data_IF_402132608492
#
_entry.id   IF_402132608492
#
_cell.length_a   1.000
_cell.length_b   1.000
_cell.length_c   1.000
_cell.angle_alpha   90.00
_cell.angle_beta   90.00
_cell.angle_gamma   90.00
#
_symmetry.space_group_name_H-M   'P 1'
#
loop_
_entity.id
_entity.type
_entity.pdbx_description
1 polymer ?
#
# COMPACT_ATOMS: atom_id res chain seq x y z
N UNK A 1 53.76 13.43 42.15
CA UNK A 1 53.91 11.99 40.67
C UNK A 1 52.92 10.89 41.70
N UNK A 2 51.92 11.17 41.69
CA UNK A 2 50.94 9.63 41.15
C UNK A 2 49.60 9.80 40.83
N UNK A 3 48.76 11.08 40.69
CA UNK A 3 47.69 11.29 40.46
C UNK A 3 47.36 11.02 38.70
N UNK A 4 48.31 11.28 37.73
CA UNK A 4 47.84 11.75 36.51
C UNK A 4 47.65 9.71 35.37
N UNK A 5 49.13 9.36 36.38
CA UNK A 5 49.44 7.78 35.51
C UNK A 5 47.93 6.90 36.14
N UNK A 6 47.29 7.34 37.11
CA UNK A 6 45.95 6.28 37.61
C UNK A 6 44.67 6.82 36.22
N UNK A 7 44.74 8.34 36.33
CA UNK A 7 43.64 8.64 35.29
C UNK A 7 43.56 8.48 33.92
N UNK A 8 45.29 8.02 33.40
CA UNK A 8 45.59 7.76 32.17
C UNK A 8 45.67 5.94 31.87
N UNK A 9 45.47 5.15 32.85
CA UNK A 9 45.44 3.85 32.88
C UNK A 9 43.73 3.54 32.99
N UNK A 10 43.30 4.32 34.07
CA UNK A 10 41.55 4.40 33.50
C UNK A 10 40.89 4.55 32.25
N UNK A 11 41.21 5.72 31.87
CA UNK A 11 41.09 5.84 30.12
C UNK A 11 41.43 4.89 29.28
N UNK A 12 42.75 3.89 29.14
CA UNK A 12 42.76 2.94 28.52
C UNK A 12 42.45 1.76 28.58
N UNK A 13 42.37 1.13 30.12
CA UNK A 13 41.05 0.10 30.27
C UNK A 13 39.65 0.73 30.03
N UNK A 14 38.91 1.78 30.07
CA UNK A 14 37.84 2.03 29.09
C UNK A 14 38.06 1.92 27.41
N UNK A 15 38.82 2.10 27.62
CA UNK A 15 39.07 2.39 25.51
C UNK A 15 39.31 0.95 24.81
N UNK A 16 40.09 0.33 25.71
CA UNK A 16 40.40 -1.64 25.59
C UNK A 16 38.64 -2.25 25.47
N UNK A 17 37.83 -0.94 26.56
CA UNK A 17 36.42 -2.31 27.24
C UNK A 17 35.52 -2.25 25.73
N UNK A 18 35.36 -0.51 25.58
CA UNK A 18 35.10 -0.22 24.23
C UNK A 18 35.29 -0.77 22.89
N UNK A 19 36.80 -1.30 22.51
CA UNK A 19 36.90 -1.80 21.52
C UNK A 19 36.54 -3.39 21.58
N UNK A 20 36.46 -4.51 22.77
CA UNK A 20 36.29 -5.32 22.96
C UNK A 20 34.44 -5.69 22.93
N UNK A 21 33.90 -4.08 23.42
CA UNK A 21 32.78 -4.62 23.50
C UNK A 21 32.06 -3.87 21.55
N UNK A 22 33.06 -3.60 20.63
CA UNK A 22 32.63 -3.22 19.45
C UNK A 22 33.04 -4.11 18.67
N UNK A 23 34.26 -5.47 19.26
CA UNK A 23 34.09 -6.27 18.43
C UNK A 23 33.52 -7.74 19.05
N UNK A 24 32.23 -7.47 19.47
CA UNK A 24 31.21 -8.56 19.52
C UNK A 24 31.12 -8.79 18.27
N UNK A 25 31.78 -10.45 17.73
CA UNK A 25 31.18 -10.58 16.60
C UNK A 25 30.09 -10.65 15.85
N UNK A 26 30.02 -9.84 14.77
CA UNK A 26 28.75 -10.30 14.06
C UNK A 26 28.58 -11.55 13.59
N UNK A 27 28.05 -12.37 14.95
CA UNK A 27 27.66 -13.85 14.39
C UNK A 27 26.83 -13.63 13.76
N UNK A 28 26.47 -13.76 12.95
CA UNK A 28 26.05 -14.23 11.61
C UNK A 28 24.43 -14.85 12.42
N UNK A 29 23.12 -14.33 12.16
CA UNK A 29 22.19 -14.91 12.62
C UNK A 29 21.84 -15.67 11.84
N UNK A 30 22.36 -16.81 11.90
CA UNK A 30 21.44 -18.08 11.45
C UNK A 30 20.05 -18.33 12.10
N UNK A 31 18.90 -17.32 11.17
CA UNK A 31 17.79 -17.70 11.67
C UNK A 31 17.37 -18.92 11.63
N UNK A 32 17.50 -20.06 12.39
CA UNK A 32 16.84 -21.53 12.82
C UNK A 32 15.45 -21.27 12.58
N UNK A 33 15.04 -21.79 11.42
CA UNK A 33 13.41 -21.55 10.87
C UNK A 33 12.62 -22.17 11.96
N UNK A 34 12.40 -22.29 12.94
CA UNK A 34 11.29 -23.38 13.90
C UNK A 34 10.24 -23.26 13.06
N UNK A 35 9.75 -24.19 12.88
CA UNK A 35 8.21 -24.92 13.15
C UNK A 35 7.37 -24.08 14.70
N UNK A 36 6.59 -23.19 14.42
CA UNK A 36 5.16 -22.74 15.07
C UNK A 36 4.29 -23.89 15.28
N UNK A 37 4.15 -24.90 16.85
CA UNK A 37 2.89 -25.07 16.73
C UNK A 37 1.65 -24.75 16.56
N UNK A 38 1.61 -23.63 16.92
CA UNK A 38 0.24 -22.84 17.09
C UNK A 38 0.17 -22.72 15.55
N UNK A 39 0.67 -22.83 14.36
CA UNK A 39 0.31 -22.66 12.81
C UNK A 39 0.16 -21.33 12.67
N UNK A 40 0.21 -21.61 11.45
CA UNK A 40 0.77 -20.21 10.52
C UNK A 40 -1.21 -19.51 9.85
N UNK A 41 -0.98 -18.36 9.13
CA UNK A 41 -1.67 -17.48 8.74
C UNK A 41 -1.03 -17.08 6.92
N UNK A 42 -1.66 -17.89 6.04
CA UNK A 42 -0.90 -17.21 5.04
C UNK A 42 -2.31 -16.37 3.89
N UNK A 43 -2.24 -15.57 2.67
CA UNK A 43 -3.18 -15.56 2.17
C UNK A 43 -2.33 -14.62 0.67
N UNK A 44 -3.44 -14.48 -0.08
CA UNK A 44 -3.28 -13.67 -1.32
C UNK A 44 -4.03 -12.42 -1.22
N UNK A 45 -2.67 -11.48 -1.33
CA UNK A 45 -3.43 -10.19 -0.68
C UNK A 45 -3.96 -9.57 -2.51
N UNK A 46 -4.87 -10.33 -3.21
CA UNK A 46 -5.71 -10.35 -4.60
C UNK A 46 -6.70 -9.50 -4.65
N UNK A 47 -6.91 -8.26 -4.20
CA UNK A 47 -7.85 -7.39 -3.99
C UNK A 47 -7.22 -6.04 -4.35
N UNK A 48 -7.21 -5.63 -5.42
CA UNK A 48 -6.56 -4.24 -5.53
C UNK A 48 -5.86 -3.78 -5.82
N UNK A 49 -5.25 -2.59 -6.31
CA UNK A 49 -3.39 -2.30 -6.40
C UNK A 49 -2.88 -2.11 -4.76
N UNK A 50 -1.77 -1.49 -4.61
CA UNK A 50 -0.96 -1.32 -3.42
C UNK A 50 -2.07 -0.72 -1.98
N UNK A 51 -2.48 0.69 -2.55
CA UNK A 51 -3.19 0.93 -1.17
C UNK A 51 -4.37 0.07 -0.65
N UNK A 52 -4.95 -1.14 -1.44
CA UNK A 52 -6.17 -1.97 -1.19
C UNK A 52 -4.98 -3.01 -0.36
N UNK A 53 -4.09 -3.38 -0.98
CA UNK A 53 -3.61 -5.01 -0.47
C UNK A 53 -2.98 -4.07 1.08
N UNK A 54 -2.51 -3.12 1.30
CA UNK A 54 -1.57 -2.17 2.50
C UNK A 54 -3.20 -2.01 4.06
N UNK A 55 -4.50 -2.01 3.33
CA UNK A 55 -5.43 -1.80 4.21
C UNK A 55 -5.94 -3.25 4.65
N UNK A 56 -5.91 -4.09 4.00
CA UNK A 56 -5.88 -5.84 4.09
C UNK A 56 -4.49 -6.41 4.98
N UNK A 57 -3.38 -5.96 5.02
CA UNK A 57 -2.23 -5.96 5.58
C UNK A 57 -2.92 -6.07 6.88
N UNK A 58 -3.09 -4.45 7.64
CA UNK A 58 -3.00 -4.57 8.64
C UNK A 58 -4.40 -5.17 9.08
N UNK A 59 -5.65 -5.27 8.37
CA UNK A 59 -6.46 -6.57 8.88
C UNK A 59 -5.58 -7.27 9.36
N UNK A 60 -5.21 -8.91 7.80
CA UNK A 60 -4.52 -9.58 8.40
C UNK A 60 -3.28 -9.93 9.05
N UNK A 61 -2.92 -9.15 9.70
CA UNK A 61 -2.14 -9.73 10.64
C UNK A 61 -2.78 -9.13 12.22
N UNK A 62 -3.46 -8.63 12.07
CA UNK A 62 -4.52 -8.06 13.31
C UNK A 62 -5.07 -10.02 13.45
N UNK A 63 -5.67 -10.12 12.29
CA UNK A 63 -6.27 -11.20 12.40
C UNK A 63 -5.62 -12.73 13.01
N UNK A 64 -4.39 -13.09 12.58
CA UNK A 64 -3.01 -13.53 12.79
C UNK A 64 -2.88 -13.24 14.37
N UNK A 65 -2.53 -12.51 14.41
CA UNK A 65 -2.80 -12.27 16.32
C UNK A 65 -3.86 -13.13 16.98
N UNK A 66 -4.93 -12.41 16.16
CA UNK A 66 -6.23 -12.64 17.24
C UNK A 66 -6.23 -14.48 17.23
N UNK A 67 -5.87 -14.94 16.79
CA UNK A 67 -5.84 -16.55 16.46
C UNK A 67 -4.42 -16.80 17.09
N UNK A 68 -3.37 -16.06 17.23
CA UNK A 68 -2.15 -16.68 17.94
C UNK A 68 -1.66 -17.93 17.32
N UNK A 69 -1.78 -17.10 15.53
CA UNK A 69 -0.89 -17.58 14.45
C UNK A 69 -0.23 -17.02 14.08
N UNK A 70 1.44 -17.29 13.53
CA UNK A 70 2.59 -16.70 12.94
C UNK A 70 2.00 -16.29 11.45
N UNK A 71 1.96 -15.09 10.73
CA UNK A 71 1.65 -14.47 9.85
C UNK A 71 3.24 -14.71 8.82
N UNK A 72 2.27 -15.56 7.60
CA UNK A 72 3.22 -15.39 6.50
C UNK A 72 3.40 -14.70 5.70
N UNK A 73 4.28 -13.65 5.76
CA UNK A 73 4.07 -12.23 4.72
C UNK A 73 4.47 -12.43 3.33
N UNK A 74 2.59 -11.95 2.81
CA UNK A 74 3.01 -12.11 1.46
C UNK A 74 3.91 -11.98 0.50
N UNK A 75 4.27 -11.87 -0.17
CA UNK A 75 4.53 -11.18 -1.42
C UNK A 75 3.30 -9.64 -2.07
N UNK A 76 3.61 -8.66 -1.87
CA UNK A 76 3.20 -7.53 -2.56
C UNK A 76 2.26 -8.18 -4.29
N UNK A 77 1.35 -8.07 -4.20
CA UNK A 77 1.09 -8.51 -6.07
C UNK A 77 0.72 -6.92 -6.38
N UNK A 78 1.84 -7.25 -7.72
CA UNK A 78 1.81 -6.35 -8.83
C UNK A 78 1.49 -7.00 -10.36
N UNK A 79 2.50 -6.82 -11.24
CA UNK A 79 2.67 -7.79 -12.69
C UNK A 79 3.34 -8.88 -12.33
N UNK A 80 3.87 -8.96 -11.17
CA UNK A 80 4.51 -9.91 -10.35
C UNK A 80 4.55 -10.26 -8.84
N UNK A 81 5.00 -10.75 -8.47
CA UNK A 81 5.16 -10.87 -6.54
C UNK A 81 6.82 -10.15 -6.80
N UNK A 82 6.71 -9.42 -5.43
CA UNK A 82 7.32 -8.43 -5.12
C UNK A 82 7.35 -8.63 -3.79
N UNK A 83 9.08 -9.36 -3.07
CA UNK A 83 8.53 -9.84 -1.81
C UNK A 83 8.19 -8.51 -0.48
N UNK A 84 7.80 -8.84 0.38
CA UNK A 84 7.42 -8.36 1.48
C UNK A 84 8.98 -7.01 1.58
N UNK A 85 9.75 -7.51 2.18
CA UNK A 85 11.01 -6.93 2.46
C UNK A 85 11.65 -6.00 1.13
N UNK A 86 11.15 -6.19 0.38
CA UNK A 86 11.53 -5.23 -0.67
C UNK A 86 10.84 -3.77 -0.52
N UNK A 87 9.66 -3.70 0.52
CA UNK A 87 8.96 -2.36 0.50
C UNK A 87 9.30 -2.16 2.33
N UNK A 88 9.24 -3.09 2.96
CA UNK A 88 8.92 -2.63 4.34
C UNK A 88 10.25 -3.77 4.62
N UNK A 89 10.37 -3.00 6.08
CA UNK A 89 11.11 -4.12 7.23
C UNK A 89 10.26 -5.12 8.05
N UNK A 90 11.38 -5.97 8.42
CA UNK A 90 10.50 -7.51 9.23
C UNK A 90 10.38 -6.80 10.48
N UNK A 91 11.39 -6.55 10.96
CA UNK A 91 12.06 -6.43 12.61
C UNK A 91 11.24 -5.99 13.27
N UNK A 92 10.30 -4.40 12.99
CA UNK A 92 9.47 -3.81 13.36
C UNK A 92 7.96 -4.59 13.53
N UNK A 93 7.76 -5.81 12.66
CA UNK A 93 6.84 -6.23 12.64
C UNK A 93 6.32 -6.60 14.07
N UNK A 94 7.56 -7.76 14.01
CA UNK A 94 7.75 -8.77 15.13
C UNK A 94 7.63 -8.40 16.39
N UNK A 95 7.58 -7.21 16.55
CA UNK A 95 7.22 -6.29 18.15
C UNK A 95 5.57 -6.36 18.10
N UNK A 96 5.41 -6.72 16.77
CA UNK A 96 3.59 -6.31 17.00
C UNK A 96 2.88 -7.76 17.22
N UNK A 97 3.27 -9.15 15.87
CA UNK A 97 3.13 -10.52 16.45
C UNK A 97 4.20 -10.93 15.22
N UNK A 98 4.10 -12.44 16.05
CA UNK A 98 5.06 -12.99 14.52
C UNK A 98 4.50 -13.18 13.65
N UNK A 99 5.30 -12.92 12.80
CA UNK A 99 6.05 -12.75 11.05
C UNK A 99 7.22 -13.84 10.35
N UNK A 100 6.90 -14.19 9.44
CA UNK A 100 8.14 -14.60 8.36
C UNK A 100 8.13 -14.62 7.36
N UNK A 101 8.63 -14.29 6.57
CA UNK A 101 8.63 -14.55 5.10
C UNK A 101 7.75 -15.31 4.28
N UNK A 102 7.39 -15.16 3.09
CA UNK A 102 6.57 -16.33 2.29
C UNK A 102 7.76 -16.93 1.73
N UNK A 103 8.89 -16.13 1.31
CA UNK A 103 10.11 -16.52 0.58
C UNK A 103 11.06 -18.01 1.76
N UNK A 104 10.77 -17.11 2.73
CA UNK A 104 11.95 -18.52 3.81
C UNK A 104 10.79 -19.56 4.26
N UNK A 105 9.41 -19.02 4.65
CA UNK A 105 8.43 -20.06 4.83
C UNK A 105 8.34 -21.46 4.03
N UNK A 106 8.42 -21.26 2.67
CA UNK A 106 8.59 -21.89 1.94
C UNK A 106 9.85 -22.49 1.31
N UNK A 107 10.67 -21.96 1.43
CA UNK A 107 12.28 -22.72 1.36
C UNK A 107 12.21 -23.63 2.49
N UNK A 108 12.08 -23.34 3.66
CA UNK A 108 12.65 -23.73 4.88
C UNK A 108 11.49 -24.71 5.54
N UNK A 109 10.49 -24.07 5.92
CA UNK A 109 9.18 -24.92 6.44
C UNK A 109 8.66 -25.39 5.66
N UNK A 110 7.77 -25.02 4.49
CA UNK A 110 6.34 -25.82 3.50
C UNK A 110 7.33 -27.43 3.19
N UNK A 111 8.61 -27.66 2.95
CA UNK A 111 8.91 -29.01 2.30
C UNK A 111 8.41 -29.83 3.32
N UNK A 112 8.44 -29.74 4.37
CA UNK A 112 8.96 -30.79 6.23
C UNK A 112 7.14 -30.65 6.41
N UNK A 113 6.45 -29.58 6.55
CA UNK A 113 5.60 -29.20 7.55
C UNK A 113 4.58 -28.84 6.50
N UNK A 114 4.47 -28.44 5.14
CA UNK A 114 3.88 -28.47 4.33
C UNK A 114 3.74 -29.13 3.12
N UNK A 115 3.34 -29.66 2.99
CA UNK A 115 4.65 -29.97 1.73
C UNK A 115 3.49 -30.40 0.61
N UNK A 116 3.72 -30.59 -0.81
CA UNK A 116 2.95 -30.77 -2.10
C UNK A 116 1.81 -32.05 -2.27
N UNK A 117 1.05 -32.05 -2.38
CA UNK A 117 -0.26 -33.18 -1.80
C UNK A 117 -0.89 -32.86 -0.88
N UNK A 118 -0.20 -32.34 0.19
CA UNK A 118 -1.17 -31.80 1.35
C UNK A 118 -1.72 -30.66 2.02
N UNK A 119 -1.48 -29.44 0.57
CA UNK A 119 -2.21 -28.25 0.81
C UNK A 119 -3.38 -27.78 0.67
N UNK A 120 -3.88 -26.95 1.50
CA UNK A 120 -5.16 -26.83 1.92
C UNK A 120 -5.58 -25.18 1.79
N UNK A 121 -6.47 -24.84 1.00
CA UNK A 121 -7.05 -23.39 0.49
C UNK A 121 -8.33 -23.57 0.70
N UNK A 122 -8.63 -22.20 1.96
CA UNK A 122 -9.84 -21.72 2.29
C UNK A 122 -10.22 -20.59 2.17
N UNK A 123 -11.79 -20.70 1.28
CA UNK A 123 -12.60 -19.77 0.46
C UNK A 123 -13.61 -19.29 1.80
N UNK A 124 -13.65 -18.15 1.68
CA UNK A 124 -15.15 -17.72 2.30
C UNK A 124 -16.26 -18.02 1.32
N UNK A 125 -17.32 -18.24 1.59
CA UNK A 125 -18.73 -18.44 0.99
C UNK A 125 -19.90 -17.70 1.74
N UNK A 126 -21.29 -17.46 1.58
CA UNK A 126 -22.01 -17.33 2.24
C UNK A 126 -22.32 -18.69 2.18
N UNK A 127 -23.26 -18.82 3.41
CA UNK A 127 -24.27 -20.14 3.84
C UNK A 127 -25.07 -19.95 2.56
N UNK A 128 -25.19 -21.65 2.00
CA UNK A 128 -25.93 -22.09 1.30
C UNK A 128 -25.47 -21.51 -0.51
N UNK A 129 -24.33 -20.83 -0.43
CA UNK A 129 -23.79 -20.64 -2.05
C UNK A 129 -23.84 -22.17 -2.74
N UNK A 130 -23.93 -21.87 -4.10
CA UNK A 130 -23.57 -23.29 -4.54
C UNK A 130 -22.27 -22.80 -5.68
N UNK A 131 -21.62 -21.82 -5.23
CA UNK A 131 -20.21 -21.87 -5.32
C UNK A 131 -19.01 -22.40 -5.54
N UNK A 132 -18.15 -23.10 -6.01
CA UNK A 132 -17.12 -23.78 -5.75
C UNK A 132 -16.14 -22.93 -5.22
N UNK A 133 -15.11 -23.25 -3.88
CA UNK A 133 -14.08 -22.49 -3.48
C UNK A 133 -13.29 -22.76 -4.28
N UNK A 134 -12.47 -22.22 -5.39
CA UNK A 134 -11.38 -21.89 -6.52
C UNK A 134 -10.12 -20.95 -5.78
N UNK A 135 -8.73 -21.66 -6.08
CA UNK A 135 -8.14 -21.14 -5.29
C UNK A 135 -7.15 -20.15 -6.12
N UNK A 136 -7.16 -20.82 -7.29
CA UNK A 136 -6.17 -19.92 -8.40
C UNK A 136 -7.03 -19.63 -9.92
N UNK A 137 -8.38 -19.43 -9.66
CA UNK A 137 -9.30 -19.01 -10.94
C UNK A 137 -8.96 -17.41 -11.12
N UNK A 138 -8.77 -17.07 -11.82
CA UNK A 138 -8.45 -15.54 -12.36
C UNK A 138 -6.97 -14.97 -12.52
N UNK A 139 -6.81 -13.26 -12.42
CA UNK A 139 -6.18 -13.06 -12.50
C UNK A 139 -6.42 -11.98 -11.04
N UNK A 140 -5.75 -11.80 -9.89
CA UNK A 140 -4.06 -11.94 -9.63
C UNK A 140 -4.04 -13.40 -9.03
N UNK A 141 -5.26 -14.12 -8.80
CA UNK A 141 -5.24 -15.53 -8.28
C UNK A 141 -4.32 -16.26 -8.64
N UNK A 142 -4.34 -16.73 -9.88
CA UNK A 142 -3.32 -17.53 -10.85
C UNK A 142 -2.23 -17.59 -10.20
N UNK A 143 -1.49 -16.28 -10.83
CA UNK A 143 -0.09 -15.88 -10.76
C UNK A 143 1.01 -15.93 -9.37
N UNK A 144 0.05 -15.25 -8.61
CA UNK A 144 0.39 -15.24 -7.08
C UNK A 144 0.51 -16.47 -6.75
N UNK A 145 -0.02 -17.40 -6.84
CA UNK A 145 0.31 -18.88 -5.99
C UNK A 145 1.53 -19.55 -6.99
N UNK A 146 1.47 -19.35 -8.58
CA UNK A 146 2.49 -20.51 -9.36
C UNK A 146 3.56 -19.47 -9.22
N UNK A 147 3.79 -18.41 -8.86
CA UNK A 147 5.08 -17.81 -8.21
C UNK A 147 5.46 -18.25 -7.25
N UNK A 148 4.59 -19.05 -6.16
CA UNK A 148 5.66 -19.59 -4.70
C UNK A 148 5.01 -21.25 -5.21
N UNK A 149 4.86 -21.45 -6.13
CA UNK A 149 4.95 -22.71 -6.19
C UNK A 149 4.16 -23.58 -5.28
N UNK A 150 2.82 -23.28 -5.24
CA UNK A 150 1.31 -23.47 -4.55
C UNK A 150 0.87 -23.77 -5.23
N UNK A 151 0.08 -25.34 -5.29
CA UNK A 151 -0.94 -25.83 -5.74
C UNK A 151 -1.73 -26.56 -4.45
N UNK A 152 -3.38 -26.48 -4.33
CA UNK A 152 -4.65 -26.86 -3.09
C UNK A 152 -4.68 -27.51 -3.78
N UNK A 153 -4.27 -29.08 -3.00
CA UNK A 153 -4.90 -30.47 -3.02
C UNK A 153 -6.23 -30.82 -2.44
N UNK A 154 -6.81 -30.46 -1.18
CA UNK A 154 -7.85 -29.74 -0.83
C UNK A 154 -8.59 -28.21 -0.92
N UNK A 155 -9.80 -28.03 -1.03
CA UNK A 155 -10.45 -26.53 -0.81
C UNK A 155 -11.86 -27.05 0.41
N UNK A 156 -11.69 -25.98 1.22
CA UNK A 156 -12.27 -25.79 2.25
C UNK A 156 -12.87 -24.60 2.25
N UNK A 157 -14.41 -25.00 1.95
CA UNK A 157 -15.03 -23.51 2.46
C UNK A 157 -15.04 -23.02 3.78
N UNK A 158 -15.26 -21.78 4.33
CA UNK A 158 -15.64 -21.48 5.57
C UNK A 158 -16.86 -20.50 5.77
N UNK A 159 -17.66 -20.15 7.22
CA UNK A 159 -18.32 -19.04 6.72
C UNK A 159 -18.45 -17.74 7.97
N UNK A 160 -16.87 -18.32 8.89
CA UNK A 160 -16.65 -17.31 9.88
C UNK A 160 -16.33 -15.83 9.78
N UNK A 161 -16.28 -14.86 10.37
CA UNK A 161 -16.34 -13.90 10.51
C UNK A 161 -14.75 -13.62 10.31
N UNK A 162 -13.87 -12.89 9.86
CA UNK A 162 -12.31 -12.18 10.32
C UNK A 162 -12.11 -11.36 11.42
N UNK A 163 -13.27 -11.05 12.39
CA UNK A 163 -12.84 -10.10 13.58
C UNK A 163 -12.30 -11.14 14.29
N UNK A 164 -10.93 -11.80 14.70
CA UNK A 164 -10.76 -12.92 15.57
C UNK A 164 -10.04 -11.98 16.99
N UNK A 165 -10.23 -11.09 16.80
CA UNK A 165 -9.85 -10.04 17.97
C UNK A 165 -10.92 -10.87 19.09
N UNK A 166 -12.35 -10.44 18.48
CA UNK A 166 -13.54 -11.12 19.55
C UNK A 166 -13.16 -12.15 19.83
N UNK A 167 -13.32 -12.56 21.04
CA UNK A 167 -13.49 -13.89 21.39
C UNK A 167 -14.40 -15.15 21.33
N UNK A 168 -15.54 -14.79 20.96
CA UNK A 168 -16.60 -15.73 20.86
C UNK A 168 -16.40 -16.15 18.62
N UNK A 169 -15.60 -14.64 18.12
CA UNK A 169 -15.24 -15.79 17.05
C UNK A 169 -14.08 -15.96 16.76
N UNK A 170 -13.18 -15.86 17.47
CA UNK A 170 -12.02 -16.39 17.93
C UNK A 170 -12.10 -18.00 17.91
N UNK A 171 -13.06 -18.21 19.19
CA UNK A 171 -12.94 -19.51 19.89
C UNK A 171 -13.71 -20.23 18.18
N UNK A 172 -14.79 -19.91 17.59
CA UNK A 172 -15.33 -20.59 16.69
C UNK A 172 -13.97 -21.01 15.42
N UNK A 173 -12.92 -19.87 15.26
CA UNK A 173 -12.06 -20.27 14.13
C UNK A 173 -10.94 -21.54 15.09
N UNK A 174 -11.12 -21.59 16.56
CA UNK A 174 -10.35 -22.54 17.14
C UNK A 174 -10.92 -23.62 17.17
N UNK A 175 -11.94 -24.05 17.40
CA UNK A 175 -12.67 -25.06 17.31
C UNK A 175 -12.98 -25.78 16.12
N UNK A 176 -13.00 -24.87 15.04
CA UNK A 176 -13.24 -25.62 13.40
C UNK A 176 -11.89 -26.03 12.91
N UNK A 177 -11.21 -25.14 13.29
CA UNK A 177 -9.41 -25.17 12.16
C UNK A 177 -8.80 -24.89 13.60
N UNK A 178 -8.96 -25.95 14.30
CA UNK A 178 -7.36 -26.04 15.79
C UNK A 178 -6.22 -26.06 14.47
N UNK A 179 -5.11 -25.64 15.18
CA UNK A 179 -4.02 -25.93 14.81
C UNK A 179 -3.22 -27.66 14.19
N UNK A 180 -3.27 -28.56 15.23
CA UNK A 180 -2.97 -29.62 15.30
C UNK A 180 -4.07 -30.46 13.51
N UNK A 181 -4.83 -30.03 13.52
CA UNK A 181 -5.55 -30.62 12.18
C UNK A 181 -5.33 -29.60 10.83
N UNK A 182 -5.06 -28.12 11.07
CA UNK A 182 -5.31 -26.90 10.33
C UNK A 182 -3.64 -26.25 10.59
N UNK A 183 -2.57 -26.54 9.92
CA UNK A 183 -1.60 -25.85 10.45
C UNK A 183 -1.06 -24.73 9.50
N UNK A 184 -1.65 -24.79 8.46
CA UNK A 184 -1.39 -24.04 7.39
C UNK A 184 -2.91 -23.01 7.14
N UNK A 185 -3.35 -21.77 7.46
CA UNK A 185 -4.84 -21.52 6.97
C UNK A 185 -4.29 -20.72 5.95
N UNK A 186 -4.22 -20.87 4.73
CA UNK A 186 -3.65 -20.66 3.30
C UNK A 186 -5.34 -19.93 2.58
N UNK A 187 -6.10 -18.53 2.64
CA UNK A 187 -7.12 -18.01 2.43
C UNK A 187 -6.84 -17.36 0.94
N UNK A 188 -7.97 -17.80 0.15
CA UNK A 188 -8.02 -17.11 -1.10
C UNK A 188 -7.89 -15.66 -1.42
N UNK A 189 -8.23 -14.72 -0.57
CA UNK A 189 -7.99 -13.78 -0.14
C UNK A 189 -7.93 -13.63 1.19
N UNK A 190 -7.64 -11.82 1.01
CA UNK A 190 -7.00 -11.64 2.46
C UNK A 190 -8.37 -11.58 3.91
N UNK A 191 -7.72 -12.53 5.38
CA UNK A 191 -8.88 -12.61 6.04
C UNK A 191 -9.06 -10.84 6.81
N UNK A 192 -9.25 -10.02 6.17
CA UNK A 192 -9.68 -8.86 6.82
C UNK A 192 -10.60 -8.16 5.87
N UNK A 193 -11.24 -6.65 6.75
CA UNK A 193 -12.42 -6.09 5.70
C UNK A 193 -11.50 -4.89 5.12
N UNK A 194 -11.97 -4.11 3.80
CA UNK A 194 -11.95 -2.93 3.41
C UNK A 194 -13.03 -2.10 3.36
N UNK A 195 -12.40 -0.78 4.09
CA UNK A 195 -11.36 -0.26 4.53
C UNK A 195 -10.86 -0.82 5.70
N UNK A 196 -9.81 -0.84 5.91
CA UNK A 196 -9.33 -1.23 7.48
C UNK A 196 -10.05 -0.90 8.82
N UNK A 197 -10.49 -1.15 9.73
CA UNK A 197 -11.22 -1.05 10.81
C UNK A 197 -10.15 -0.01 11.67
N UNK A 198 -11.34 0.70 12.00
CA UNK A 198 -10.75 1.78 13.01
C UNK A 198 -9.39 1.06 13.81
N UNK A 199 -10.02 0.49 14.82
CA UNK A 199 -9.40 -0.25 15.64
C UNK A 199 -7.75 -0.99 15.12
N UNK A 200 -7.57 -1.21 14.15
CA UNK A 200 -6.26 -1.85 13.13
C UNK A 200 -5.58 -0.80 12.66
N UNK A 201 -6.22 0.28 12.54
CA UNK A 201 -5.25 1.73 12.13
C UNK A 201 -3.74 1.74 12.55
N UNK A 202 -3.75 1.55 13.81
CA UNK A 202 -2.30 1.41 14.81
C UNK A 202 -1.27 0.71 14.52
N UNK A 203 -1.69 -0.54 13.84
CA UNK A 203 -0.46 -1.42 13.29
C UNK A 203 0.06 -0.93 12.06
N UNK A 204 0.10 -0.11 11.65
CA UNK A 204 1.01 1.00 10.63
C UNK A 204 1.78 1.94 11.43
N UNK A 205 1.90 1.78 12.42
CA UNK A 205 3.09 2.35 13.13
C UNK A 205 4.08 1.03 13.61
N UNK A 206 4.19 -0.44 13.44
CA UNK A 206 5.43 -1.04 12.54
C UNK A 206 5.29 -1.30 11.44
N UNK A 207 4.80 -0.82 10.82
CA UNK A 207 5.16 -0.57 9.03
C UNK A 207 5.96 0.16 8.54
N UNK A 208 7.20 -0.01 8.68
CA UNK A 208 8.42 0.78 8.47
C UNK A 208 8.98 0.49 7.28
N UNK A 209 9.35 0.93 6.62
CA UNK A 209 9.80 1.33 4.79
C UNK A 209 10.98 0.63 5.08
N UNK A 210 11.46 0.26 4.03
CA UNK A 210 12.68 -0.47 3.87
C UNK A 210 13.83 -0.08 3.87
N UNK A 211 15.42 -0.36 4.33
CA UNK A 211 16.23 0.61 4.12
C UNK A 211 16.89 1.41 2.85
N UNK A 212 16.63 0.40 1.77
CA UNK A 212 16.45 0.58 0.61
C UNK A 212 15.79 2.51 0.16
N UNK A 213 14.52 1.80 0.20
CA UNK A 213 13.16 3.31 -0.12
C UNK A 213 13.39 4.13 0.82
N UNK A 214 13.71 4.22 2.19
CA UNK A 214 14.48 5.16 2.48
C UNK A 214 15.64 5.90 2.26
N UNK A 215 16.47 5.31 2.03
CA UNK A 215 17.73 5.71 1.48
C UNK A 215 17.20 6.67 0.03
N UNK A 216 16.46 6.33 -1.00
CA UNK A 216 16.20 6.78 -2.41
C UNK A 216 15.55 7.43 -2.18
N UNK A 217 14.43 7.93 -1.69
CA UNK A 217 13.83 8.93 -0.92
C UNK A 217 14.63 10.21 -0.55
N UNK A 218 15.56 9.83 0.55
CA UNK A 218 15.89 10.58 1.25
C UNK A 218 17.28 11.55 0.57
N UNK A 219 17.84 10.43 -0.56
CA UNK A 219 18.34 11.33 -1.77
C UNK A 219 17.71 12.36 -2.57
N UNK A 220 16.71 11.65 -3.25
CA UNK A 220 15.64 12.47 -4.07
C UNK A 220 15.36 13.90 -3.24
N UNK A 221 14.74 13.45 -2.12
CA UNK A 221 14.47 14.74 -1.20
C UNK A 221 15.36 15.96 -1.31
N UNK A 222 16.87 15.26 -0.35
CA UNK A 222 17.99 16.45 -0.46
C UNK A 222 18.85 16.91 -1.58
N UNK A 223 18.31 16.52 -2.82
CA UNK A 223 19.07 16.73 -3.82
C UNK A 223 18.58 17.75 -4.89
N UNK A 224 16.81 17.47 -4.66
CA UNK A 224 16.44 17.76 -5.44
C UNK A 224 15.41 18.59 -5.22
N UNK A 225 14.55 18.84 -3.82
CA UNK A 225 13.75 19.28 -3.12
C UNK A 225 14.94 20.92 -2.52
N UNK A 226 14.30 21.95 -2.86
CA UNK A 226 14.93 23.01 -1.93
C UNK A 226 15.47 23.20 -0.59
N UNK A 227 16.02 23.38 0.07
CA UNK A 227 16.36 23.26 1.85
C UNK A 227 15.03 24.26 2.21
N UNK A 228 14.18 23.35 2.79
CA UNK A 228 13.33 23.49 3.81
C UNK A 228 11.82 23.29 4.36
N UNK A 229 10.82 23.61 4.60
CA UNK A 229 9.46 22.89 4.37
C UNK A 229 8.69 22.49 2.73
N UNK A 230 8.21 21.17 3.25
CA UNK A 230 7.88 20.58 1.57
C UNK A 230 6.24 20.75 2.40
N UNK A 231 5.43 20.78 0.87
CA UNK A 231 3.76 20.30 1.14
C UNK A 231 3.75 19.00 0.44
N UNK A 232 3.12 18.11 0.44
CA UNK A 232 3.13 16.63 -0.43
C UNK A 232 1.82 16.58 -0.62
N UNK A 233 1.06 16.97 -2.01
CA UNK A 233 -0.27 16.38 -2.42
C UNK A 233 -0.38 15.03 -3.22
N UNK A 234 -1.74 14.77 -3.17
CA UNK A 234 -2.24 13.12 -3.67
C UNK A 234 -3.09 13.39 -4.30
N UNK A 235 -2.91 13.49 -6.11
CA UNK A 235 -3.93 13.62 -6.91
C UNK A 235 -4.52 12.46 -7.07
N UNK A 236 -5.94 12.17 -7.49
CA UNK A 236 -6.51 10.72 -7.62
C UNK A 236 -7.52 11.01 -8.78
N UNK A 237 -6.83 11.15 -9.93
CA UNK A 237 -7.49 11.81 -11.23
C UNK A 237 -7.64 11.26 -12.29
N UNK A 238 -7.17 9.75 -12.33
CA UNK A 238 -7.25 8.92 -13.26
C UNK A 238 -8.16 8.30 -13.79
N UNK A 239 -8.53 7.90 -15.28
CA UNK A 239 -9.35 7.60 -15.86
C UNK A 239 -10.31 6.35 -15.70
N UNK A 240 -9.84 5.65 -14.40
CA UNK A 240 -10.37 4.69 -13.79
C UNK A 240 -11.33 5.63 -12.54
N UNK A 241 -11.06 6.46 -12.03
CA UNK A 241 -11.18 7.30 -10.70
C UNK A 241 -12.75 8.02 -11.21
N UNK A 242 -12.66 8.63 -12.85
CA UNK A 242 -13.37 9.98 -12.96
C UNK A 242 -13.04 9.89 -14.53
N UNK A 243 -14.19 9.97 -15.58
CA UNK A 243 -14.22 10.04 -16.78
C UNK A 243 -14.10 12.03 -16.94
N UNK A 244 -13.26 12.82 -17.11
CA UNK A 244 -12.83 14.05 -17.84
C UNK A 244 -13.52 13.80 -19.83
N UNK A 245 -14.18 14.82 -19.95
CA UNK A 245 -14.29 14.45 -21.61
C UNK A 245 -12.97 15.40 -21.90
N UNK A 246 -12.89 16.91 -21.30
CA UNK A 246 -12.16 17.36 -21.97
C UNK A 246 -10.53 16.78 -21.47
N UNK A 247 -10.60 15.63 -21.48
CA UNK A 247 -8.75 14.80 -21.55
C UNK A 247 -8.89 14.07 -23.20
N UNK A 248 -9.50 14.28 -23.86
CA UNK A 248 -9.54 13.66 -25.25
C UNK A 248 -8.56 14.16 -26.23
N UNK A 249 -8.96 15.96 -25.41
CA UNK A 249 -8.52 16.62 -26.51
C UNK A 249 -6.84 16.84 -26.44
N UNK A 250 -6.07 16.71 -25.57
CA UNK A 250 -4.43 16.12 -25.50
C UNK A 250 -3.72 14.46 -26.03
N UNK A 251 -4.59 13.84 -27.11
CA UNK A 251 -3.67 13.13 -27.45
C UNK A 251 -3.51 13.35 -28.98
N UNK A 252 -2.41 12.51 -29.05
CA UNK A 252 -1.69 12.91 -30.11
C UNK A 252 -2.06 12.61 -31.29
N UNK A 253 -3.04 13.17 -31.58
CA UNK A 253 -4.28 13.04 -33.12
C UNK A 253 -3.97 14.25 -33.62
N UNK A 254 -3.84 15.64 -32.81
CA UNK A 254 -3.60 17.05 -33.54
C UNK A 254 -2.13 16.72 -34.52
N UNK A 255 -1.31 16.18 -34.26
CA UNK A 255 0.28 15.80 -35.27
C UNK A 255 0.05 15.62 -36.54
N UNK A 256 -1.10 15.54 -37.24
CA UNK A 256 -1.46 15.22 -38.53
C UNK A 256 -1.89 16.11 -39.81
N UNK A 257 -2.05 17.56 -39.00
CA UNK A 257 -2.58 18.29 -40.24
C UNK A 257 -1.82 19.56 -40.85
N UNK A 258 -0.31 19.41 -40.23
CA UNK A 258 0.17 20.28 -40.88
C UNK A 258 1.57 19.78 -41.68
N UNK A 259 1.49 18.52 -42.60
CA UNK A 259 2.52 18.20 -43.68
C UNK A 259 1.91 18.15 -44.86
N UNK A 260 2.59 18.40 -45.91
CA UNK A 260 2.44 18.52 -47.18
C UNK A 260 2.09 17.43 -47.71
N UNK A 261 1.22 17.03 -48.88
CA UNK A 261 1.09 16.46 -49.73
C UNK A 261 2.14 14.88 -50.36
N UNK A 262 3.09 14.41 -49.92
CA UNK A 262 3.60 13.68 -50.50
C UNK A 262 3.71 12.69 -49.15
N UNK A 263 3.30 12.59 -47.69
CA UNK A 263 3.18 11.41 -47.17
C UNK A 263 1.99 10.51 -46.73
N UNK A 264 0.61 11.14 -47.81
CA UNK A 264 -0.67 10.40 -47.81
C UNK A 264 -0.49 8.89 -47.67
N UNK A 265 0.55 8.00 -48.24
CA UNK A 265 0.29 6.62 -48.08
C UNK A 265 1.08 5.81 -46.84
N UNK A 266 1.83 6.67 -46.04
CA UNK A 266 1.44 5.66 -44.78
C UNK A 266 0.71 6.00 -43.53
N UNK A 267 -0.19 6.70 -44.18
CA UNK A 267 -1.38 7.20 -42.87
C UNK A 267 -2.80 5.92 -43.03
N UNK A 268 -2.82 5.29 -44.15
CA UNK A 268 -4.19 4.13 -44.81
C UNK A 268 -3.38 3.20 -43.86
N UNK A 269 -2.32 2.50 -43.77
CA UNK A 269 -1.93 1.55 -42.84
C UNK A 269 -2.79 1.71 -41.08
N UNK A 270 -2.81 2.77 -40.84
CA UNK A 270 -3.62 3.06 -39.15
C UNK A 270 -5.13 3.58 -39.08
N UNK A 271 -5.70 3.21 -40.11
CA UNK A 271 -7.24 3.81 -39.93
C UNK A 271 -7.93 2.68 -40.25
N UNK A 272 -7.31 1.05 -40.15
CA UNK A 272 -8.04 0.10 -40.95
C UNK A 272 -8.03 -1.03 -39.45
N UNK A 273 -8.08 -0.94 -38.25
CA UNK A 273 -8.31 -1.54 -37.23
C UNK A 273 -9.63 -0.61 -36.66
N UNK A 274 -9.42 0.67 -36.86
CA UNK A 274 -10.72 1.34 -35.87
C UNK A 274 -11.98 1.59 -36.37
N UNK A 275 -12.35 0.58 -37.46
CA UNK A 275 -13.75 0.39 -37.70
C UNK A 275 -13.88 -0.52 -37.39
N UNK A 276 -13.92 -1.74 -36.97
CA UNK A 276 -13.83 -2.85 -36.50
C UNK A 276 -14.27 -3.20 -35.02
N UNK A 277 -14.54 -2.19 -34.43
CA UNK A 277 -14.88 -1.86 -32.64
C UNK A 277 -15.84 -1.31 -32.31
N UNK A 278 -16.64 -0.72 -33.39
CA UNK A 278 -18.04 0.10 -33.45
C UNK A 278 -19.28 -0.33 -32.78
N UNK A 279 -19.47 -2.17 -32.47
CA UNK A 279 -20.66 -2.66 -32.18
C UNK A 279 -20.50 -4.00 -31.30
N UNK A 280 -19.40 -4.06 -30.35
CA UNK A 280 -19.48 -4.37 -28.99
C UNK A 280 -20.33 -3.36 -28.08
N UNK A 281 -21.22 -3.73 -27.34
CA UNK A 281 -21.44 -2.84 -26.20
C UNK A 281 -20.67 -2.13 -25.40
N UNK A 282 -20.35 -1.24 -25.60
CA UNK A 282 -19.48 -0.65 -24.29
C UNK A 282 -20.28 -0.88 -23.53
N UNK A 283 -19.79 -1.72 -22.46
CA UNK A 283 -19.89 -2.09 -20.91
C UNK A 283 -19.64 -0.84 -20.08
N UNK A 284 -20.47 0.13 -19.84
CA UNK A 284 -20.52 1.25 -18.98
C UNK A 284 -19.70 1.25 -17.87
N UNK A 285 -18.06 0.97 -18.18
CA UNK A 285 -17.66 1.20 -16.89
C UNK A 285 -17.83 2.50 -16.22
N UNK A 286 -19.16 2.96 -14.89
CA UNK A 286 -19.26 3.88 -14.38
C UNK A 286 -17.80 3.74 -14.03
N UNK A 287 -17.50 4.97 -13.43
CA UNK A 287 -16.44 5.17 -12.88
C UNK A 287 -16.18 5.64 -11.20
N UNK A 288 -15.50 5.94 -9.92
CA UNK A 288 -15.24 5.24 -8.87
C UNK A 288 -16.20 6.05 -8.27
N UNK A 289 -15.65 7.79 -8.94
CA UNK A 289 -16.44 8.98 -8.34
C UNK A 289 -17.97 8.96 -8.93
N UNK A 290 -18.13 8.37 -9.54
CA UNK A 290 -20.17 8.49 -10.21
C UNK A 290 -20.90 7.56 -9.65
N UNK A 291 -20.11 6.15 -8.49
CA UNK A 291 -20.39 5.40 -7.86
C UNK A 291 -20.59 5.74 -6.35
N UNK A 292 -19.71 6.81 -6.01
CA UNK A 292 -19.35 7.16 -4.49
C UNK A 292 -20.31 7.99 -3.63
N UNK A 293 -21.05 9.30 -4.62
CA UNK A 293 -22.16 9.72 -4.03
C UNK A 293 -23.01 9.60 -3.31
N UNK A 294 -23.05 10.45 -1.90
CA UNK A 294 -24.41 9.59 -1.06
C UNK A 294 -23.71 8.50 -0.16
N UNK A 295 -22.84 7.71 -0.65
CA UNK A 295 -22.98 6.55 0.02
C UNK A 295 -21.90 6.62 1.34
N UNK A 296 -22.23 6.30 2.52
CA UNK A 296 -21.53 6.98 3.50
C UNK A 296 -19.95 6.57 4.18
N UNK A 297 -20.10 4.81 3.45
CA UNK A 297 -18.64 4.35 3.52
C UNK A 297 -18.27 3.96 2.03
N UNK A 298 -17.79 4.66 1.42
CA UNK A 298 -16.90 4.04 -0.11
C UNK A 298 -15.71 4.10 -0.37
N UNK A 299 -14.88 2.90 -0.12
CA UNK A 299 -13.05 2.99 -0.74
C UNK A 299 -12.73 3.62 1.18
N UNK A 300 -11.80 4.56 0.51
CA UNK A 300 -11.39 4.87 2.32
C UNK A 300 -11.42 6.23 2.83
N UNK A 301 -12.90 6.41 2.47
CA UNK A 301 -13.64 7.59 2.74
C UNK A 301 -14.09 8.16 4.30
N UNK A 302 -13.89 6.37 5.00
CA UNK A 302 -13.96 7.15 6.79
C UNK A 302 -12.26 7.53 7.53
N UNK A 303 -11.47 7.52 6.34
CA UNK A 303 -10.61 8.29 7.27
C UNK A 303 -10.56 10.01 7.41
N UNK A 304 -11.94 10.28 7.12
CA UNK A 304 -12.43 11.66 6.66
C UNK A 304 -13.67 11.34 7.63
N UNK A 305 -14.59 10.96 6.94
CA UNK A 305 -16.13 10.86 7.28
C UNK A 305 -16.19 10.27 8.57
N UNK A 306 -14.86 9.53 9.47
CA UNK A 306 -15.52 8.25 10.56
C UNK A 306 -15.86 7.18 10.06
N UNK A 307 -16.04 6.20 10.79
CA UNK A 307 -16.55 5.14 10.95
C UNK A 307 -18.05 4.86 11.28
N UNK A 308 -18.61 6.15 11.60
CA UNK A 308 -20.49 6.35 11.47
C UNK A 308 -20.31 5.94 10.16
N UNK A 309 -22.46 6.35 9.82
CA UNK A 309 -22.97 6.47 8.86
C UNK A 309 -23.37 7.22 8.86
N UNK A 310 -23.25 8.16 9.78
CA UNK A 310 -24.20 9.91 9.46
C UNK A 310 -23.67 10.72 8.30
N UNK A 311 -22.09 10.90 7.34
CA UNK A 311 -21.71 11.66 6.65
C UNK A 311 -21.48 10.53 5.86
N UNK A 312 -22.11 11.25 4.16
CA UNK A 312 -21.78 10.44 3.03
C UNK A 312 -20.75 10.91 2.48
N UNK A 313 -20.11 10.28 1.03
CA UNK A 313 -19.16 10.77 0.11
C UNK A 313 -20.31 11.96 -0.95
N UNK A 314 -19.26 12.96 -0.78
CA UNK A 314 -19.60 14.00 -1.99
C UNK A 314 -18.48 13.90 -3.27
N UNK A 315 -19.41 14.23 -4.35
CA UNK A 315 -18.52 14.39 -5.42
C UNK A 315 -17.06 14.84 -5.12
N UNK A 316 -17.58 15.86 -4.87
CA UNK A 316 -15.83 16.74 -4.65
C UNK A 316 -15.16 16.47 -3.99
N UNK A 317 -15.32 15.51 -2.82
CA UNK A 317 -14.39 14.79 -1.58
C UNK A 317 -13.86 13.95 -2.68
N UNK A 318 -14.51 13.09 -3.48
CA UNK A 318 -14.31 11.86 -4.09
C UNK A 318 -13.30 12.56 -5.40
N UNK A 319 -13.49 13.39 -6.02
CA UNK A 319 -12.86 13.97 -7.22
C UNK A 319 -12.82 15.64 -6.90
N UNK A 320 -11.79 16.45 -6.08
CA UNK A 320 -11.98 17.05 -5.89
C UNK A 320 -12.23 18.67 -7.46
N UNK A 321 -12.34 19.21 -6.95
CA UNK A 321 -12.68 20.71 -7.93
C UNK A 321 -11.07 21.07 -7.83
N UNK A 322 -10.70 21.36 -9.33
CA UNK A 322 -9.35 22.18 -9.76
C UNK A 322 -9.04 23.50 -8.65
N UNK A 323 -10.08 24.44 -8.49
CA UNK A 323 -9.96 25.52 -7.57
C UNK A 323 -9.80 25.14 -6.50
N UNK A 324 -10.36 24.07 -5.56
CA UNK A 324 -10.09 23.98 -4.92
C UNK A 324 -8.78 23.24 -3.70
N UNK A 325 -8.35 22.48 -5.15
CA UNK A 325 -6.66 21.77 -5.37
C UNK A 325 -5.99 23.06 -4.86
N UNK A 326 -5.44 23.97 -5.99
CA UNK A 326 -5.05 25.48 -6.25
C UNK A 326 -5.07 26.09 -4.87
N UNK A 327 -6.26 26.42 -4.31
CA UNK A 327 -6.65 27.24 -2.88
C UNK A 327 -5.89 26.63 -1.90
N UNK A 328 -6.21 25.16 -1.82
CA UNK A 328 -6.12 24.67 -0.79
C UNK A 328 -4.32 24.13 -0.91
N UNK A 329 -3.98 23.77 -1.39
CA UNK A 329 -2.11 23.87 -1.96
C UNK A 329 -1.73 25.01 -1.32
N UNK A 330 -2.21 26.46 -2.06
CA UNK A 330 -1.58 27.09 -1.56
C UNK A 330 -1.41 28.33 -0.59
N UNK A 331 -2.37 27.51 0.12
CA UNK A 331 -3.06 27.60 2.13
C UNK A 331 -2.27 27.13 2.61
N UNK A 332 -2.13 25.67 2.52
CA UNK A 332 -1.03 25.07 2.71
C UNK A 332 0.54 25.82 2.91
N UNK A 333 0.76 25.35 1.45
CA UNK A 333 1.84 26.29 1.66
C UNK A 333 2.89 27.25 2.53
N UNK A 334 1.95 28.59 2.36
CA UNK A 334 1.71 29.38 3.37
C UNK A 334 1.69 29.01 4.64
N UNK A 335 1.03 28.64 5.14
CA UNK A 335 0.74 28.32 6.62
C UNK A 335 1.92 27.74 7.34
N UNK A 336 2.15 26.73 6.11
CA UNK A 336 3.36 25.77 6.54
C UNK A 336 4.92 26.44 6.45
N UNK A 337 5.16 27.89 5.40
CA UNK A 337 6.56 28.10 5.02
C UNK A 337 6.94 27.61 3.91
N UNK A 338 6.18 26.98 3.08
CA UNK A 338 7.04 25.75 2.61
C UNK A 338 7.24 26.44 1.51
N UNK A 339 9.02 25.86 0.90
CA UNK A 339 9.82 25.88 -0.60
C UNK A 339 9.17 25.16 -1.28
N UNK A 340 9.00 24.05 -1.31
CA UNK A 340 8.23 22.89 -2.60
C UNK A 340 6.90 22.52 -2.32
N UNK A 341 6.11 22.27 -3.13
CA UNK A 341 4.77 21.03 -3.26
C UNK A 341 5.89 20.13 -4.10
N UNK A 342 5.09 19.00 -3.28
CA UNK A 342 5.63 17.51 -4.32
C UNK A 342 4.02 16.83 -4.57
N UNK A 343 3.74 16.50 -6.00
CA UNK A 343 2.68 16.00 -6.31
C UNK A 343 3.27 14.62 -6.77
N UNK A 344 2.20 13.93 -5.72
CA UNK A 344 2.21 12.76 -6.46
C UNK A 344 0.88 12.30 -7.43
N UNK A 345 0.60 11.90 -8.35
CA UNK A 345 -0.89 11.56 -9.03
C UNK A 345 -0.80 10.35 -9.96
N UNK A 346 -1.85 9.55 -9.76
CA UNK A 346 -2.04 8.40 -10.79
C UNK A 346 -2.07 9.18 -12.22
N UNK A 347 -2.38 10.08 -13.02
CA UNK A 347 -2.31 10.51 -14.33
C UNK A 347 -2.30 12.05 -14.27
N UNK A 348 -2.85 13.13 -13.99
CA UNK A 348 -2.60 14.08 -14.05
C UNK A 348 -1.76 15.29 -13.08
N UNK A 349 -0.35 15.85 -12.99
CA UNK A 349 -0.15 16.23 -12.22
C UNK A 349 -0.63 17.92 -12.07
N UNK A 350 -1.10 18.31 -12.96
CA UNK A 350 -1.55 20.18 -12.34
C UNK A 350 -0.07 20.85 -12.39
N UNK A 351 0.77 20.17 -13.08
CA UNK A 351 2.43 20.85 -12.75
C UNK A 351 2.15 22.69 -13.68
N UNK A 352 1.65 22.57 -14.39
CA UNK A 352 1.48 24.43 -15.27
C UNK A 352 0.14 24.98 -14.10
N UNK A 353 -0.60 24.73 -13.70
CA UNK A 353 -1.78 25.62 -13.32
C UNK A 353 -1.07 25.57 -11.04
N UNK A 354 -0.24 25.09 -11.14
CA UNK A 354 0.24 24.78 -9.75
C UNK A 354 1.42 25.49 -9.50
N UNK A 355 2.05 25.58 -11.15
CA UNK A 355 3.24 26.42 -11.21
C UNK A 355 2.96 28.23 -10.93
N UNK A 356 2.05 27.86 -12.20
CA UNK A 356 1.75 29.41 -11.95
C UNK A 356 0.64 30.29 -10.78
N UNK A 357 0.16 29.14 -9.90
CA UNK A 357 -0.54 29.70 -8.56
C UNK A 357 0.37 30.19 -7.74
N UNK A 358 1.97 29.29 -7.69
CA UNK A 358 2.64 29.10 -6.02
C UNK A 358 3.53 30.09 -6.66
N UNK A 359 4.25 30.36 -8.03
CA UNK A 359 4.91 31.28 -8.55
C UNK A 359 4.82 32.67 -7.37
N UNK A 360 3.58 33.26 -7.26
CA UNK A 360 3.40 34.74 -6.71
C UNK A 360 3.98 34.50 -5.09
N UNK A 361 4.41 33.41 -4.23
CA UNK A 361 4.84 32.79 -2.75
C UNK A 361 6.26 32.39 -3.40
N UNK A 362 6.98 32.16 -4.39
CA UNK A 362 7.91 31.95 -4.82
C UNK A 362 8.30 29.98 -4.08
N UNK A 363 7.62 29.32 -4.38
CA UNK A 363 6.75 27.96 -4.23
C UNK A 363 7.06 27.46 -4.96
N UNK A 364 8.08 26.36 -5.19
CA UNK A 364 8.60 25.48 -6.50
C UNK A 364 7.70 24.11 -6.73
N UNK A 365 7.56 23.88 -7.86
CA UNK A 365 6.18 22.23 -7.80
C UNK A 365 7.36 21.18 -8.61
N UNK A 366 7.17 20.10 -7.47
CA UNK A 366 7.90 19.01 -8.10
C UNK A 366 7.04 17.89 -8.16
N UNK A 367 7.20 17.16 -9.34
CA UNK A 367 6.42 15.51 -9.78
C UNK A 367 7.72 14.66 -10.43
N UNK A 368 7.55 13.63 -9.29
CA UNK A 368 8.79 12.25 -9.72
C UNK A 368 8.02 11.41 -10.89
N UNK A 369 7.12 10.90 -10.78
CA UNK A 369 6.43 10.19 -11.38
C UNK A 369 7.64 8.54 -11.70
N UNK A 370 7.81 7.94 -10.06
CA UNK A 370 8.20 6.88 -10.39
C UNK A 370 7.31 5.78 -10.72
N UNK A 371 8.81 4.66 -11.19
CA UNK A 371 8.36 3.07 -11.47
C UNK A 371 7.46 2.74 -10.35
N UNK A 372 8.10 3.10 -9.29
CA UNK A 372 7.55 2.04 -7.94
C UNK A 372 6.23 3.32 -7.02
N UNK A 373 5.71 3.20 -7.17
CA UNK A 373 4.46 4.18 -6.37
C UNK A 373 5.09 3.88 -4.85
N UNK A 374 5.23 3.40 -4.44
CA UNK A 374 5.93 3.34 -2.74
C UNK A 374 6.82 4.25 -2.51
N UNK A 375 7.66 4.88 -3.54
CA UNK A 375 8.44 6.36 -3.26
C UNK A 375 7.82 7.78 -3.38
N UNK A 376 6.64 7.61 -4.26
CA UNK A 376 5.61 8.31 -4.17
C UNK A 376 5.04 8.79 -2.42
N UNK A 377 4.71 7.24 -1.83
CA UNK A 377 4.03 7.76 -0.42
C UNK A 377 5.26 7.65 0.68
N UNK A 378 6.57 7.31 0.72
CA UNK A 378 7.36 7.88 1.38
C UNK A 378 7.43 8.99 1.52
N UNK A 379 8.02 9.90 0.32
CA UNK A 379 7.78 11.34 0.01
C UNK A 379 7.14 11.83 0.67
N UNK A 380 5.69 11.45 0.11
CA UNK A 380 4.29 12.08 0.96
C UNK A 380 4.49 12.21 2.43
N UNK A 381 5.06 10.93 2.93
CA UNK A 381 5.11 10.89 4.33
C UNK A 381 5.69 11.32 5.04
N UNK A 382 7.31 11.87 4.36
CA UNK A 382 8.07 12.66 4.81
C UNK A 382 7.69 14.04 4.89
N UNK A 383 6.69 14.58 3.75
CA UNK A 383 6.05 16.33 4.21
C UNK A 383 5.78 16.45 5.34
N UNK A 384 6.17 17.85 5.17
CA UNK A 384 6.04 18.86 6.30
C UNK A 384 4.24 18.69 6.87
N UNK A 385 3.29 19.01 5.37
CA UNK A 385 1.70 19.12 5.10
C UNK A 385 1.62 18.43 4.42
N UNK A 386 0.31 17.38 4.31
CA UNK A 386 0.24 16.71 3.45
C UNK A 386 -1.31 16.55 2.95
N UNK A 387 -1.47 16.96 1.86
CA UNK A 387 -2.66 16.87 1.50
C UNK A 387 -3.57 15.79 0.39
N UNK A 388 -4.55 14.99 1.24
CA UNK A 388 -4.92 13.64 0.43
C UNK A 388 -6.09 13.71 -0.34
N UNK A 389 -6.38 12.90 -0.42
CA UNK A 389 -7.68 12.45 -1.63
C UNK A 389 -8.60 11.57 -0.41
N UNK A 390 -9.47 11.88 -0.02
CA UNK A 390 -10.49 11.21 1.42
C UNK A 390 -10.92 10.00 0.77
N UNK A 391 -10.99 9.46 -0.66
CA UNK A 391 -11.68 8.26 -1.21
C UNK A 391 -10.30 7.21 -1.58
N UNK A 392 -9.14 7.64 -1.39
CA UNK A 392 -8.37 6.82 -1.83
C UNK A 392 -7.61 5.94 -1.07
N UNK A 393 -7.48 4.69 -0.95
CA UNK A 393 -6.58 4.19 0.05
C UNK A 393 -5.03 4.01 -0.19
N UNK A 394 -4.76 4.94 -1.32
CA UNK A 394 -3.13 5.13 -1.60
C UNK A 394 -2.93 6.42 -0.57
N UNK A 395 -3.68 7.30 -0.12
CA UNK A 395 -3.83 8.43 0.62
C UNK A 395 -3.84 8.12 2.11
N UNK A 396 -4.87 7.14 2.34
CA UNK A 396 -5.18 6.42 3.21
C UNK A 396 -3.64 5.85 4.15
N UNK A 397 -3.04 5.39 3.01
CA UNK A 397 -1.58 4.75 3.58
C UNK A 397 -0.66 6.03 4.49
N UNK A 398 -0.70 7.05 3.56
CA UNK A 398 -0.14 8.02 4.46
C UNK A 398 -0.64 8.84 5.14
N UNK A 399 -1.67 9.10 5.23
CA UNK A 399 -2.51 9.64 6.25
C UNK A 399 -2.27 8.69 7.75
N UNK A 400 -2.38 7.14 7.55
CA UNK A 400 -1.88 6.69 8.98
C UNK A 400 -0.42 6.40 8.86
N UNK A 401 0.43 6.82 8.35
CA UNK A 401 1.83 7.03 8.43
C UNK A 401 2.24 8.20 9.35
N UNK A 402 1.43 9.23 8.60
CA UNK A 402 1.55 10.74 9.44
C UNK A 402 0.64 10.50 11.22
N UNK A 403 -0.09 10.23 10.77
CA UNK A 403 -0.78 10.12 12.36
C UNK A 403 -0.31 9.14 12.87
N UNK A 404 0.60 8.15 13.13
CA UNK A 404 1.42 7.70 13.91
C UNK A 404 2.75 8.34 14.36
N UNK A 405 3.24 9.26 13.27
CA UNK A 405 4.46 10.11 13.41
C UNK A 405 4.12 11.72 13.82
N UNK A 406 3.15 11.56 14.19
CA UNK A 406 2.67 13.13 14.59
C UNK A 406 2.60 14.02 13.82
N UNK A 407 2.52 14.28 12.39
CA UNK A 407 2.83 15.05 11.16
C UNK A 407 1.60 15.31 10.67
N UNK A 408 1.36 16.60 10.36
CA UNK A 408 0.50 16.97 9.84
C UNK A 408 -0.40 16.66 8.48
N UNK A 409 -1.68 16.21 8.57
CA UNK A 409 -2.43 15.88 7.09
C UNK A 409 -4.34 16.94 7.25
N UNK A 410 -4.20 16.87 5.84
CA UNK A 410 -5.88 17.54 5.50
C UNK A 410 -6.19 16.72 4.04
N UNK A 411 -6.99 17.01 3.91
CA UNK A 411 -7.88 16.30 2.74
C UNK A 411 -8.52 17.59 1.79
N UNK A 412 -8.32 17.17 0.28
CA UNK A 412 -9.03 18.31 -0.63
C UNK A 412 -10.28 18.32 -0.58
N UNK A 413 -11.82 19.44 -0.35
CA UNK A 413 -12.86 19.65 -0.42
C UNK A 413 -13.59 18.79 0.68
N UNK A 414 -12.30 19.20 2.17
CA UNK A 414 -12.87 18.57 3.45
C UNK A 414 -12.47 19.34 4.56
N UNK A 415 -13.40 19.91 5.37
CA UNK A 415 -12.79 21.25 6.06
C UNK A 415 -12.62 21.01 7.42
N UNK A 416 -13.24 19.32 7.96
CA UNK A 416 -12.94 18.88 9.35
C UNK A 416 -14.83 18.30 9.72
#
# INVERSE_FOLDING_TARGET
>A
MNSDLSVLLYFYFLFVRIEQVLTSEVASVSSDFKWDPRGYVFYCPCMGRFGNQAEHFLGAIAFAKGLDRTLILPPWRTYKNIPFSEFFQVEPLQLYHRVILAEDFMKHLAPSHWPQGKRRGYCWLPPGSTAKCVMKEGNPFKPFWDELEVDFDKKIVYHLGTHAQDPYERDKWQMEFPPSGHPVLAFRGAPASFPVEEHNRQIHAFLKWSDKITKEVDEYIRNTLPTGPFVGIHLRNGIDWVRNPLFFQSTPTSFCLTLNLLHLLSCLNFLLPVLYLSHLPILTLRNACELAEGIPQYMASPQCLGYSRYRTVTRDLCFPPREDILNRTEQAARKHGAKAVFVATDNDPMLEELKLRLTRINVQVFHLNPWLPQLDLAILGKAHHFIGNCVSSFSAFVKRERDFSGKSSSFFAFDG
#
